data_IF_771511129737
#
_entry.id   IF_771511129737
#
_cell.length_a   1.000
_cell.length_b   1.000
_cell.length_c   1.000
_cell.angle_alpha   90.00
_cell.angle_beta   90.00
_cell.angle_gamma   90.00
#
_symmetry.space_group_name_H-M   'P 1'
#
loop_
_entity.id
_entity.type
_entity.pdbx_description
1 polymer ?
#
# COMPACT_ATOMS: atom_id res chain seq x y z
N UNK A 1 -30.19 21.07 -13.89
CA UNK A 1 -29.65 19.95 -13.64
C UNK A 1 -29.11 18.95 -15.06
N UNK A 2 -28.74 20.11 -15.98
CA UNK A 2 -28.08 19.32 -17.06
C UNK A 2 -26.49 20.14 -16.57
N UNK A 3 -25.63 20.35 -15.80
CA UNK A 3 -24.77 20.29 -15.53
C UNK A 3 -24.08 18.78 -15.19
N UNK A 4 -23.12 18.65 -15.46
CA UNK A 4 -22.21 17.41 -15.93
C UNK A 4 -22.08 16.58 -14.08
N UNK A 5 -22.33 15.29 -13.67
CA UNK A 5 -22.18 15.16 -12.66
C UNK A 5 -21.09 14.04 -12.31
N UNK A 6 -20.12 13.66 -11.59
CA UNK A 6 -19.13 13.43 -11.52
C UNK A 6 -19.29 12.91 -9.86
N UNK A 7 -18.79 11.52 -9.47
CA UNK A 7 -18.08 11.52 -8.19
C UNK A 7 -16.51 11.21 -7.88
N UNK A 8 -16.38 11.50 -7.39
CA UNK A 8 -14.93 11.14 -6.92
C UNK A 8 -14.54 10.85 -5.61
N UNK A 9 -13.94 9.76 -5.42
CA UNK A 9 -13.45 8.62 -4.38
C UNK A 9 -12.24 8.17 -4.04
N UNK A 10 -11.77 8.68 -2.71
CA UNK A 10 -10.54 8.11 -2.46
C UNK A 10 -10.68 7.63 -1.20
N UNK A 11 -9.21 6.11 -1.11
CA UNK A 11 -9.21 5.35 -0.55
C UNK A 11 -11.11 4.59 -0.24
N UNK A 12 -11.08 4.55 0.83
CA UNK A 12 -12.46 4.13 1.05
C UNK A 12 -13.75 5.27 0.60
N UNK A 13 -13.60 6.47 0.48
CA UNK A 13 -14.30 7.11 -0.77
C UNK A 13 -14.80 6.26 -1.76
N UNK A 14 -14.31 5.21 -2.34
CA UNK A 14 -13.77 4.59 -3.44
C UNK A 14 -14.96 4.14 -3.23
N UNK A 15 -15.29 2.93 -2.19
CA UNK A 15 -16.25 2.20 -2.14
C UNK A 15 -17.77 2.97 -1.95
N UNK A 16 -17.87 3.85 -0.86
CA UNK A 16 -18.64 4.91 -0.89
C UNK A 16 -19.00 5.20 -1.96
N UNK A 17 -18.43 5.64 -3.36
CA UNK A 17 -18.72 6.39 -4.52
C UNK A 17 -19.39 5.31 -5.28
N UNK A 18 -18.96 4.01 -5.21
CA UNK A 18 -19.63 2.53 -6.22
C UNK A 18 -21.34 2.70 -5.30
N UNK A 19 -21.62 2.65 -4.02
CA UNK A 19 -22.39 2.25 -3.38
C UNK A 19 -23.42 3.50 -3.57
N UNK A 20 -23.05 4.93 -3.43
CA UNK A 20 -23.52 6.11 -4.10
C UNK A 20 -23.96 6.21 -5.64
N UNK A 21 -23.13 5.88 -6.03
CA UNK A 21 -23.44 5.75 -7.65
C UNK A 21 -24.65 4.88 -8.27
N UNK A 22 -24.63 3.87 -7.40
CA UNK A 22 -26.13 3.11 -7.32
C UNK A 22 -27.07 3.70 -6.82
N UNK A 23 -27.60 4.02 -5.45
CA UNK A 23 -28.42 5.28 -4.87
C UNK A 23 -29.00 6.05 -5.79
N UNK A 24 -27.86 7.12 -6.67
CA UNK A 24 -28.53 7.63 -7.41
C UNK A 24 -29.46 7.61 -8.55
N UNK A 25 -28.50 6.76 -9.18
CA UNK A 25 -29.08 6.06 -10.64
C UNK A 25 -30.58 5.70 -9.62
N UNK A 26 -30.69 4.94 -8.87
CA UNK A 26 -31.76 4.39 -8.25
C UNK A 26 -33.32 5.40 -8.20
N UNK A 27 -32.80 6.95 -7.58
CA UNK A 27 -33.42 7.96 -7.56
C UNK A 27 -33.57 9.41 -8.72
N UNK A 28 -33.21 8.18 -9.57
CA UNK A 28 -33.18 9.35 -10.84
C UNK A 28 -31.82 10.10 -11.32
N UNK A 29 -31.14 10.20 -10.83
CA UNK A 29 -29.82 10.78 -10.45
C UNK A 29 -28.78 10.07 -11.25
N UNK A 30 -28.56 10.75 -12.57
CA UNK A 30 -27.59 10.40 -13.40
C UNK A 30 -26.28 10.78 -13.40
N UNK A 31 -24.92 9.91 -13.60
CA UNK A 31 -23.64 10.52 -13.15
C UNK A 31 -22.69 10.16 -14.68
N UNK A 32 -22.13 11.51 -15.08
CA UNK A 32 -21.66 10.92 -16.34
C UNK A 32 -20.01 10.59 -15.68
N UNK A 33 -19.77 10.32 -14.63
CA UNK A 33 -18.38 9.50 -14.73
C UNK A 33 -18.06 9.22 -13.03
N UNK A 34 -18.08 8.30 -12.78
CA UNK A 34 -17.34 8.00 -11.01
C UNK A 34 -16.02 8.06 -11.18
N UNK A 35 -15.07 8.98 -10.61
CA UNK A 35 -13.46 8.85 -10.69
C UNK A 35 -13.18 7.97 -8.82
N UNK A 36 -12.35 7.13 -9.56
CA UNK A 36 -11.77 5.99 -8.24
C UNK A 36 -9.96 6.33 -7.99
N UNK A 37 -9.74 7.04 -7.06
CA UNK A 37 -8.39 7.24 -6.23
C UNK A 37 -7.92 6.20 -5.50
N UNK A 38 -7.00 5.69 -5.51
CA UNK A 38 -6.53 4.27 -4.30
C UNK A 38 -7.65 3.43 -4.30
N UNK A 39 -8.25 3.14 -4.94
CA UNK A 39 -9.28 2.46 -4.73
C UNK A 39 -9.20 0.89 -4.01
N UNK A 40 -10.37 0.90 -3.08
CA UNK A 40 -10.74 -0.38 -2.71
C UNK A 40 -11.97 -1.01 -2.76
N UNK A 41 -12.14 -1.98 -3.89
CA UNK A 41 -13.26 -2.56 -3.73
C UNK A 41 -13.76 -4.08 -2.95
N UNK A 42 -12.42 -4.45 -2.87
CA UNK A 42 -12.06 -5.59 -2.64
C UNK A 42 -11.49 -5.73 -1.41
N UNK A 43 -12.24 -5.78 0.23
CA UNK A 43 -11.43 -5.75 1.06
C UNK A 43 -10.67 -6.98 1.40
N UNK A 44 -10.78 -8.11 0.77
CA UNK A 44 -9.74 -9.19 0.99
C UNK A 44 -8.41 -8.83 0.65
N UNK A 45 -8.14 -7.88 -0.82
CA UNK A 45 -7.16 -7.94 -1.43
C UNK A 45 -6.21 -6.95 -0.42
N UNK A 46 -6.25 -6.46 0.86
CA UNK A 46 -5.79 -5.74 1.49
C UNK A 46 -5.82 -6.12 2.76
N UNK A 47 -6.46 -7.23 3.68
CA UNK A 47 -6.73 -7.05 4.42
C UNK A 47 -5.58 -8.50 4.98
N UNK A 48 -4.85 -8.39 5.90
CA UNK A 48 -3.80 -9.78 6.27
C UNK A 48 -4.07 -10.38 7.25
N UNK A 49 -5.22 -10.62 7.39
CA UNK A 49 -5.85 -11.24 8.41
C UNK A 49 -5.31 -12.99 8.44
N UNK A 50 -5.97 -13.71 9.25
CA UNK A 50 -5.08 -15.61 9.45
C UNK A 50 -6.37 -15.43 8.65
N UNK A 51 -5.83 -16.76 7.95
CA UNK A 51 -6.06 -17.38 6.78
C UNK A 51 -6.91 -16.88 5.69
N UNK A 52 -6.32 -15.21 4.71
CA UNK A 52 -6.62 -14.48 4.23
C UNK A 52 -4.84 -14.47 3.73
N UNK A 53 -4.69 -15.03 2.30
CA UNK A 53 -3.11 -15.35 1.71
C UNK A 53 -3.36 -14.18 0.41
N UNK A 54 -3.95 -14.05 0.31
CA UNK A 54 -4.24 -12.92 -0.95
C UNK A 54 -3.59 -11.60 -1.18
N UNK A 55 -3.26 -11.28 0.05
CA UNK A 55 -3.00 -10.13 0.32
C UNK A 55 -1.19 -9.97 -0.03
N UNK A 56 -0.81 -10.96 0.76
CA UNK A 56 0.51 -11.00 0.42
C UNK A 56 1.55 -11.11 -0.87
N UNK A 57 0.44 -11.94 -2.05
CA UNK A 57 0.70 -12.15 -2.84
C UNK A 57 0.44 -10.84 -3.88
N UNK A 58 -0.55 -10.30 -3.75
CA UNK A 58 -0.73 -9.02 -4.05
C UNK A 58 0.20 -7.38 -4.04
N UNK A 59 0.61 -7.65 -2.63
CA UNK A 59 1.88 -6.75 -2.16
C UNK A 59 3.12 -6.75 -2.80
N UNK A 60 3.60 -8.04 -2.89
CA UNK A 60 5.21 -8.76 -3.54
C UNK A 60 5.24 -7.66 -4.64
N UNK A 61 5.09 -7.39 -5.65
CA UNK A 61 5.23 -6.56 -6.47
C UNK A 61 5.68 -5.17 -6.28
N UNK A 62 5.10 -4.67 -5.17
CA UNK A 62 5.34 -3.36 -4.71
C UNK A 62 6.46 -3.26 -3.41
N UNK A 63 6.96 -4.19 -3.04
CA UNK A 63 7.57 -4.58 -2.01
C UNK A 63 8.94 -4.71 -2.98
N UNK A 64 8.64 -5.09 -4.07
CA UNK A 64 10.35 -5.30 -5.00
C UNK A 64 10.66 -4.01 -5.50
N UNK A 65 9.67 -3.49 -6.44
CA UNK A 65 9.90 -2.14 -6.67
C UNK A 65 10.29 -0.73 -5.75
N UNK A 66 9.83 -1.16 -4.25
CA UNK A 66 10.58 -0.65 -3.20
C UNK A 66 12.27 -1.08 -2.70
N UNK A 67 12.33 -2.05 -2.87
CA UNK A 67 13.39 -2.41 -2.56
C UNK A 67 14.46 -2.18 -3.66
N UNK A 68 13.86 -2.31 -4.95
CA UNK A 68 14.33 -1.70 -5.94
C UNK A 68 14.90 -0.37 -5.63
N UNK A 69 14.02 0.60 -5.37
CA UNK A 69 14.23 2.18 -5.60
C UNK A 69 15.21 2.80 -4.48
N UNK A 70 14.82 1.77 -2.69
CA UNK A 70 16.23 2.23 -2.30
C UNK A 70 17.64 1.31 -2.01
N UNK A 71 18.00 0.48 -3.50
CA UNK A 71 19.23 -0.02 -3.69
C UNK A 71 19.13 -1.63 -2.60
N UNK A 72 18.55 -1.74 -2.31
CA UNK A 72 17.99 -2.96 -1.16
C UNK A 72 18.72 -4.53 -1.82
N UNK A 73 18.49 -4.60 -3.16
CA UNK A 73 19.05 -5.70 -4.04
C UNK A 73 20.31 -5.61 -4.97
N UNK A 74 20.86 -6.52 -4.50
CA UNK A 74 22.40 -6.79 -4.66
C UNK A 74 22.60 -8.34 -5.54
N UNK A 75 23.42 -8.26 -6.81
CA UNK A 75 23.45 -6.53 -7.35
C UNK A 75 22.07 -6.03 -7.95
N UNK A 76 21.94 -4.83 -8.02
CA UNK A 76 21.07 -4.06 -8.65
C UNK A 76 20.53 -4.41 -10.10
N UNK A 77 19.07 -4.99 -9.91
CA UNK A 77 18.85 -5.21 -11.55
C UNK A 77 18.66 -3.79 -12.21
N UNK A 78 19.23 -3.93 -13.42
CA UNK A 78 19.37 -2.65 -14.50
C UNK A 78 17.48 -1.98 -14.63
N UNK A 79 16.43 -3.00 -15.13
CA UNK A 79 15.37 -2.51 -15.34
C UNK A 79 14.50 -3.19 -14.04
N UNK A 80 13.64 -1.82 -13.70
CA UNK A 80 12.52 -1.72 -12.73
C UNK A 80 11.52 -2.67 -13.24
N UNK A 81 11.15 -2.13 -15.12
CA UNK A 81 9.64 -2.63 -14.77
C UNK A 81 9.98 -4.52 -14.98
N UNK A 82 11.43 -4.52 -15.92
CA UNK A 82 11.58 -6.11 -15.63
C UNK A 82 11.78 -6.74 -14.58
N UNK A 83 11.78 -6.19 -13.47
CA UNK A 83 12.08 -6.75 -12.19
C UNK A 83 11.04 -7.33 -11.25
N UNK A 84 10.24 -5.57 -11.67
CA UNK A 84 8.71 -5.82 -11.07
C UNK A 84 7.64 -7.16 -11.92
N UNK A 85 7.81 -6.86 -13.10
CA UNK A 85 6.88 -7.95 -13.76
C UNK A 85 7.69 -9.51 -13.44
N UNK A 86 8.83 -9.61 -13.07
CA UNK A 86 9.73 -11.25 -12.43
C UNK A 86 8.69 -11.26 -11.25
N UNK A 87 8.55 -10.20 -10.77
CA UNK A 87 8.21 -10.33 -8.81
C UNK A 87 6.51 -10.79 -9.28
N UNK A 88 5.59 -10.41 -10.34
CA UNK A 88 4.43 -10.47 -10.05
C UNK A 88 4.83 -11.48 -10.77
N UNK A 89 5.25 -12.65 -11.44
CA UNK A 89 4.96 -14.15 -11.80
C UNK A 89 5.35 -15.06 -10.89
N UNK A 90 6.22 -14.44 -9.98
CA UNK A 90 6.89 -14.91 -8.98
C UNK A 90 5.67 -15.54 -8.03
N UNK A 91 4.92 -14.06 -7.72
CA UNK A 91 3.87 -13.74 -7.13
C UNK A 91 2.73 -14.68 -6.68
N UNK A 92 2.39 -14.78 -7.93
CA UNK A 92 1.08 -15.09 -9.00
C UNK A 92 1.58 -16.90 -9.48
N UNK A 93 2.64 -17.66 -8.94
CA UNK A 93 2.56 -18.89 -9.21
C UNK A 93 3.37 -19.49 -8.02
N UNK A 94 5.07 -19.51 -8.16
CA UNK A 94 5.66 -20.19 -7.26
C UNK A 94 4.71 -19.88 -5.37
N UNK A 95 5.09 -18.27 -5.15
CA UNK A 95 4.65 -18.05 -3.81
C UNK A 95 3.78 -18.29 -3.67
N UNK A 96 2.10 -17.98 -4.55
CA UNK A 96 0.93 -18.07 -4.56
C UNK A 96 0.65 -19.83 -4.08
N UNK A 97 1.62 -20.71 -4.96
CA UNK A 97 1.13 -22.42 -4.66
C UNK A 97 2.00 -22.71 -3.11
N UNK A 98 3.39 -21.64 -2.66
CA UNK A 98 3.59 -22.25 -1.34
C UNK A 98 2.67 -21.54 -0.40
N UNK A 99 2.00 -20.58 -0.60
CA UNK A 99 1.09 -19.85 0.90
C UNK A 99 -0.33 -21.16 0.67
N UNK A 100 -0.70 -21.45 -0.44
CA UNK A 100 -1.63 -22.55 -0.51
C UNK A 100 -1.11 -23.76 0.26
N UNK A 101 0.17 -24.18 -0.05
CA UNK A 101 0.21 -25.01 0.80
C UNK A 101 0.52 -25.58 2.16
N UNK A 102 0.91 -24.21 2.34
CA UNK A 102 0.97 -23.84 3.80
C UNK A 102 1.88 -25.10 4.62
N UNK A 103 1.13 -25.68 5.62
CA UNK A 103 2.10 -26.56 6.88
C UNK A 103 2.47 -27.64 6.16
N UNK A 104 1.86 -28.14 4.90
CA UNK A 104 2.08 -29.32 3.96
C UNK A 104 3.72 -29.05 2.96
N UNK A 105 3.78 -27.98 3.11
CA UNK A 105 4.91 -27.17 2.33
C UNK A 105 6.47 -27.50 2.88
N UNK A 106 7.12 -28.54 2.74
CA UNK A 106 8.05 -29.22 2.92
C UNK A 106 9.49 -28.38 3.00
N UNK A 107 10.26 -28.57 4.45
CA UNK A 107 11.16 -27.38 4.63
C UNK A 107 12.35 -27.08 2.90
N UNK A 108 12.72 -27.86 2.37
CA UNK A 108 13.36 -27.66 0.89
C UNK A 108 12.60 -26.16 0.33
N UNK A 109 11.49 -26.78 0.12
CA UNK A 109 10.57 -25.59 -1.15
C UNK A 109 10.52 -24.24 0.00
N UNK A 110 10.20 -24.58 0.76
CA UNK A 110 10.11 -23.64 2.17
C UNK A 110 11.18 -22.23 2.04
N UNK A 111 12.22 -22.81 2.03
CA UNK A 111 13.92 -22.44 1.87
C UNK A 111 13.93 -21.76 0.66
N UNK A 112 13.28 -22.38 -0.70
CA UNK A 112 13.35 -22.11 -1.89
C UNK A 112 12.68 -20.78 -1.99
N UNK A 113 11.24 -20.78 -1.47
CA UNK A 113 10.56 -19.96 -1.78
C UNK A 113 11.42 -18.75 -0.65
N UNK A 114 11.39 -18.50 0.03
CA UNK A 114 12.45 -17.73 1.37
C UNK A 114 13.34 -16.81 0.90
N UNK A 115 14.10 -17.60 0.09
CA UNK A 115 15.28 -16.93 -0.92
C UNK A 115 14.76 -16.62 -1.90
N UNK A 116 14.00 -16.66 -2.82
CA UNK A 116 13.19 -15.76 -3.77
C UNK A 116 12.59 -14.84 -3.56
N UNK A 117 11.86 -14.48 -2.73
CA UNK A 117 11.20 -13.56 -1.18
C UNK A 117 12.67 -12.36 -1.20
N UNK A 118 13.27 -12.88 -0.85
CA UNK A 118 14.86 -12.41 -0.40
C UNK A 118 15.22 -11.72 -1.22
N UNK A 119 15.37 -12.28 -2.52
CA UNK A 119 15.85 -11.61 -3.97
C UNK A 119 15.44 -10.96 -4.32
N UNK A 120 13.83 -10.86 -4.02
CA UNK A 120 12.90 -9.52 -4.96
C UNK A 120 12.93 -8.16 -3.28
N UNK A 121 12.95 -8.35 -2.29
CA UNK A 121 12.67 -7.97 -1.05
C UNK A 121 14.07 -7.16 -0.55
N UNK A 122 15.08 -7.74 -0.80
CA UNK A 122 16.55 -7.20 -0.12
C UNK A 122 16.42 -8.20 1.21
N UNK A 123 15.60 -8.73 1.93
CA UNK A 123 15.10 -8.70 3.29
C UNK A 123 15.70 -10.27 3.60
N UNK A 124 16.83 -10.27 4.74
CA UNK A 124 17.19 -11.18 5.17
C UNK A 124 16.36 -12.35 5.00
N UNK A 125 16.70 -14.24 4.37
CA UNK A 125 16.09 -15.14 4.47
C UNK A 125 15.50 -15.30 5.75
N UNK A 126 15.86 -15.63 6.38
CA UNK A 126 15.66 -15.70 8.23
C UNK A 126 14.76 -14.98 8.24
N UNK A 127 14.49 -13.94 7.92
CA UNK A 127 13.26 -13.21 8.52
C UNK A 127 12.02 -13.78 7.77
N UNK A 128 12.03 -13.91 6.65
CA UNK A 128 10.96 -14.73 5.51
C UNK A 128 10.44 -15.91 6.36
N UNK A 129 11.60 -16.92 6.64
CA UNK A 129 11.25 -18.22 7.40
C UNK A 129 10.65 -17.54 8.69
N UNK A 130 10.77 -16.95 9.28
CA UNK A 130 10.37 -16.39 10.84
C UNK A 130 8.84 -15.95 10.83
N UNK A 131 8.78 -14.84 9.45
CA UNK A 131 7.08 -15.04 8.90
C UNK A 131 6.02 -15.52 8.66
N UNK A 132 6.75 -17.04 8.40
CA UNK A 132 6.22 -18.11 8.00
C UNK A 132 5.87 -17.43 6.24
N UNK A 133 6.45 -16.96 5.68
CA UNK A 133 6.70 -16.36 4.00
C UNK A 133 5.82 -15.28 4.11
N UNK A 134 4.63 -14.73 5.11
CA UNK A 134 3.56 -13.85 5.52
C UNK A 134 4.42 -12.51 5.85
N UNK A 135 4.39 -11.33 5.00
CA UNK A 135 4.98 -10.23 5.42
C UNK A 135 3.84 -9.14 5.48
N UNK A 136 3.29 -8.87 6.09
CA UNK A 136 2.47 -7.25 6.34
C UNK A 136 3.03 -5.89 6.04
N UNK A 137 2.39 -5.20 5.28
CA UNK A 137 3.00 -4.06 4.18
C UNK A 137 3.78 -3.06 5.97
N UNK A 138 3.21 -3.28 7.21
CA UNK A 138 3.69 -2.37 7.77
C UNK A 138 5.14 -2.68 8.52
N UNK A 139 5.20 -4.29 8.54
CA UNK A 139 6.76 -4.91 8.98
C UNK A 139 7.39 -4.49 7.50
N UNK A 140 6.95 -4.81 6.48
CA UNK A 140 8.18 -4.66 5.45
C UNK A 140 8.40 -3.02 5.57
N UNK A 141 7.51 -2.38 5.48
CA UNK A 141 7.80 -0.67 5.43
C UNK A 141 9.32 -0.68 6.46
N UNK A 142 9.21 -1.22 7.55
CA UNK A 142 10.18 -1.01 8.79
C UNK A 142 11.21 -1.50 8.64
N UNK A 143 11.35 -2.89 8.02
CA UNK A 143 12.06 -3.77 7.48
C UNK A 143 13.06 -3.21 6.10
N UNK A 144 12.55 -2.88 5.29
CA UNK A 144 12.69 -2.78 4.01
C UNK A 144 14.59 -2.03 3.69
N UNK A 145 14.58 -1.03 4.65
CA UNK A 145 15.40 -0.04 5.04
C UNK A 145 16.92 -0.53 5.34
N UNK A 146 16.24 -1.99 6.49
CA UNK A 146 18.06 -2.00 7.40
C UNK A 146 17.82 -1.54 8.34
N UNK A 147 19.26 -1.73 8.75
CA UNK A 147 19.62 -1.25 10.12
C UNK A 147 19.37 0.59 10.24
N UNK A 148 18.64 1.18 9.63
CA UNK A 148 18.92 2.50 9.56
C UNK A 148 17.70 2.83 10.60
N UNK A 149 17.31 2.29 11.35
CA UNK A 149 16.37 2.52 12.27
C UNK A 149 15.30 3.70 11.33
N UNK A 150 14.30 3.26 9.70
CA UNK A 150 13.76 4.20 9.60
C UNK A 150 12.78 3.48 8.48
N UNK A 151 11.53 4.02 8.42
CA UNK A 151 10.39 3.43 8.15
C UNK A 151 10.20 4.41 6.97
N UNK A 152 10.10 3.65 5.72
CA UNK A 152 8.76 4.07 4.49
C UNK A 152 7.76 4.75 4.30
N UNK A 153 7.02 5.65 3.65
CA UNK A 153 5.87 5.88 3.76
C UNK A 153 5.17 4.61 3.28
N UNK A 154 3.76 4.82 3.48
CA UNK A 154 2.53 3.71 3.28
C UNK A 154 2.14 4.05 1.76
N UNK A 155 1.87 5.38 1.45
CA UNK A 155 1.17 5.84 0.15
C UNK A 155 2.07 6.21 -1.02
N UNK A 156 3.64 6.99 -0.39
CA UNK A 156 4.84 6.98 -1.09
C UNK A 156 6.06 6.34 -0.65
N UNK A 157 6.33 5.49 -0.80
CA UNK A 157 7.59 4.60 -0.58
C UNK A 157 8.94 5.01 -0.31
N UNK A 158 8.86 6.66 -1.45
CA UNK A 158 10.35 7.04 -1.37
C UNK A 158 10.43 7.91 -0.24
N UNK A 159 9.72 8.59 0.37
CA UNK A 159 9.31 9.10 1.42
C UNK A 159 10.31 7.75 2.48
N UNK A 160 11.16 8.75 3.68
CA UNK A 160 10.83 7.86 4.95
C UNK A 160 11.15 8.87 6.00
N UNK A 161 11.02 8.73 7.27
CA UNK A 161 11.51 8.85 8.74
C UNK A 161 12.43 7.90 9.53
N UNK A 162 13.05 8.71 10.48
CA UNK A 162 12.94 7.40 11.27
C UNK A 162 12.08 7.17 12.08
N UNK A 163 12.66 5.98 12.80
CA UNK A 163 11.71 4.86 13.31
C UNK A 163 12.04 5.05 14.97
N UNK A 164 10.87 6.55 15.36
CA UNK A 164 10.76 6.90 16.54
C UNK A 164 10.63 5.67 18.01
N UNK A 165 10.38 4.73 17.19
CA UNK A 165 9.83 3.85 18.44
C UNK A 165 10.14 2.24 17.86
N UNK A 166 11.22 2.02 17.52
CA UNK A 166 11.84 0.68 16.86
C UNK A 166 11.59 -0.51 17.89
N UNK A 167 10.59 -0.53 18.77
CA UNK A 167 11.10 -1.79 19.70
C UNK A 167 9.31 -1.93 19.70
N UNK A 168 8.19 -0.80 19.13
CA UNK A 168 6.90 -1.26 19.24
C UNK A 168 6.31 -2.11 17.60
N UNK A 169 5.94 -2.99 17.87
CA UNK A 169 6.04 -4.42 16.78
C UNK A 169 4.69 -3.26 15.67
N UNK A 170 3.83 -2.54 16.27
CA UNK A 170 2.65 -1.85 15.54
C UNK A 170 3.32 -0.13 15.80
N UNK A 171 3.73 0.74 14.84
CA UNK A 171 3.32 2.14 15.22
C UNK A 171 1.83 2.57 15.71
N UNK A 172 2.07 3.13 16.63
CA UNK A 172 0.51 3.45 17.11
C UNK A 172 -0.11 4.34 16.00
N UNK A 173 -1.64 4.20 15.74
CA UNK A 173 -2.26 4.70 14.77
C UNK A 173 -2.41 6.35 14.86
N UNK A 174 -1.64 6.61 15.19
CA UNK A 174 -1.43 8.63 15.31
C UNK A 174 -0.20 9.41 14.78
N UNK A 175 1.00 8.04 13.96
CA UNK A 175 1.89 8.21 13.20
C UNK A 175 1.54 8.91 12.16
N UNK A 176 1.24 10.06 11.73
CA UNK A 176 1.11 10.72 10.44
C UNK A 176 1.97 9.70 9.05
N UNK A 177 2.81 8.84 9.48
CA UNK A 177 3.82 8.29 8.55
C UNK A 177 4.27 9.20 7.70
N UNK A 178 5.57 8.54 7.18
CA UNK A 178 6.32 9.31 6.46
C UNK A 178 6.04 10.93 5.56
N UNK A 179 5.27 10.06 4.19
CA UNK A 179 4.59 10.76 3.32
C UNK A 179 3.77 11.92 3.14
N UNK A 180 2.29 11.03 4.63
CA UNK A 180 2.01 12.48 5.21
C UNK A 180 2.61 13.57 5.82
N UNK A 181 3.67 13.33 6.51
CA UNK A 181 4.51 14.17 7.69
C UNK A 181 4.74 15.33 6.13
N UNK A 182 5.50 14.98 5.30
CA UNK A 182 6.22 15.17 4.06
C UNK A 182 5.15 16.47 3.10
N UNK A 183 3.80 15.73 3.27
CA UNK A 183 3.18 16.73 1.89
C UNK A 183 2.15 17.26 2.76
N UNK A 184 1.70 16.86 4.29
CA UNK A 184 0.02 17.55 4.73
C UNK A 184 0.28 19.15 4.67
N UNK A 185 0.81 20.00 5.24
CA UNK A 185 1.49 20.95 5.48
C UNK A 185 1.38 22.09 4.61
N UNK A 186 1.87 21.48 2.76
CA UNK A 186 1.70 22.29 1.73
C UNK A 186 0.15 21.86 0.89
N UNK A 187 -0.38 20.62 1.44
CA UNK A 187 -1.80 20.39 0.44
C UNK A 187 -2.86 21.13 1.69
N UNK A 188 -2.76 20.89 3.24
CA UNK A 188 -3.40 21.98 3.44
C UNK A 188 -3.49 23.44 3.21
N UNK A 189 -2.35 24.25 3.05
CA UNK A 189 -2.50 25.67 2.72
C UNK A 189 -2.91 25.75 1.17
N UNK A 190 -2.53 25.20 0.32
CA UNK A 190 -2.46 24.85 -0.84
C UNK A 190 -4.63 25.06 -0.71
N UNK A 191 -5.04 24.14 -0.36
CA UNK A 191 -6.58 24.05 -0.40
C UNK A 191 -7.33 25.03 0.62
N UNK A 192 -6.74 25.34 1.35
CA UNK A 192 -7.24 26.31 2.15
C UNK A 192 -7.03 27.29 1.52
N UNK A 193 -6.09 27.83 0.56
CA UNK A 193 -5.73 29.08 -0.13
C UNK A 193 -6.65 29.21 -1.48
N UNK A 194 -6.95 27.87 -1.90
CA UNK A 194 -7.57 27.66 -3.15
C UNK A 194 -9.86 28.25 -2.84
N UNK A 195 -9.79 27.31 -1.38
CA UNK A 195 -11.34 27.67 -1.18
C UNK A 195 -11.65 29.21 -0.42
N UNK A 196 -10.08 29.91 0.17
CA UNK A 196 -10.35 30.95 1.00
C UNK A 196 -10.66 32.35 -0.49
N UNK A 197 -9.30 31.92 -1.10
CA UNK A 197 -9.10 33.43 -2.15
C UNK A 197 -9.66 32.97 -3.89
N UNK A 198 -9.30 31.99 -3.98
CA UNK A 198 -10.24 31.50 -5.46
C UNK A 198 -12.07 31.40 -5.49
N UNK A 199 -11.98 30.30 -4.58
CA UNK A 199 -14.01 30.10 -4.56
C UNK A 199 -14.38 30.91 -3.10
N UNK A 200 -13.96 31.94 -2.68
CA UNK A 200 -14.35 33.40 -1.85
C UNK A 200 -15.13 32.17 -0.68
N UNK A 201 -15.21 31.07 -0.11
CA UNK A 201 -15.54 30.48 0.95
C UNK A 201 -14.76 30.87 2.21
N UNK A 202 -15.86 31.23 3.31
CA UNK A 202 -15.25 31.49 3.98
C UNK A 202 -16.09 31.19 5.82
N UNK A 203 -15.67 29.89 6.47
CA UNK A 203 -16.77 29.69 7.18
C UNK A 203 -15.92 29.57 8.81
N UNK A 204 -16.80 29.91 10.14
CA UNK A 204 -16.20 29.04 11.31
C UNK A 204 -16.59 27.97 11.88
N UNK A 205 -16.93 27.19 10.91
CA UNK A 205 -17.72 26.09 11.20
C UNK A 205 -16.33 24.81 11.03
N UNK A 206 -15.57 24.58 12.43
CA UNK A 206 -14.74 23.68 12.57
C UNK A 206 -15.59 22.36 12.05
N UNK A 207 -14.97 21.42 11.21
CA UNK A 207 -15.66 20.48 10.51
C UNK A 207 -15.33 18.83 11.57
N UNK A 208 -16.13 18.68 12.39
CA UNK A 208 -16.16 17.67 13.82
C UNK A 208 -16.01 16.61 12.96
#
# INVERSE_FOLDING_TARGET
WDSPKFLLGESYGTTRSAVLGQLLVAKGIYLNGIILCSTVLDFPTINFALGNDLPYELYLPSYAAVAWYHNRIHPQPSSLPAFVHAAEQFAAGPYAHALFEGARLGTAMRLKVARSLSRFTGIPVRIWLRANLRMTLPVFMRRVLGSAHATTGRYDARFSVPELQPLLPVGGRSAAGATTTAIWGALTATFESYVTRHLGFHTTHVYK
#
